data_IF_426077923781
#
_entry.id   IF_426077923781
#
_cell.length_a   1.000
_cell.length_b   1.000
_cell.length_c   1.000
_cell.angle_alpha   90.00
_cell.angle_beta   90.00
_cell.angle_gamma   90.00
#
_symmetry.space_group_name_H-M   'P 1'
#
loop_
_entity.id
_entity.type
_entity.pdbx_description
1 polymer ?
#
# COMPACT_ATOMS: atom_id res chain seq x y z
N UNK A 1 -27.84 -73.67 16.32
CA UNK A 1 -28.83 -73.85 15.50
C UNK A 1 -29.62 -72.15 15.21
N UNK A 2 -29.08 -71.69 14.04
CA UNK A 2 -29.96 -71.80 12.62
C UNK A 2 -30.60 -70.78 12.69
N UNK A 3 -30.18 -69.55 11.90
CA UNK A 3 -31.11 -68.29 11.05
C UNK A 3 -32.54 -67.91 11.26
N UNK A 4 -32.34 -66.69 11.51
CA UNK A 4 -32.97 -65.76 10.32
C UNK A 4 -32.79 -64.18 9.67
N UNK A 5 -31.85 -64.07 8.62
CA UNK A 5 -31.94 -62.46 8.43
C UNK A 5 -33.09 -62.06 7.65
N UNK A 6 -33.80 -60.77 8.17
CA UNK A 6 -34.63 -59.81 7.26
C UNK A 6 -34.34 -58.37 7.98
N UNK A 7 -33.38 -57.90 6.30
CA UNK A 7 -33.56 -55.97 6.54
C UNK A 7 -34.62 -56.09 5.83
N UNK A 8 -36.17 -54.74 6.27
CA UNK A 8 -36.48 -54.10 5.71
C UNK A 8 -35.86 -52.65 6.29
N UNK A 9 -35.42 -52.09 5.06
CA UNK A 9 -34.96 -50.44 4.66
C UNK A 9 -36.42 -50.11 4.58
N UNK A 10 -37.80 -49.28 4.72
CA UNK A 10 -38.54 -48.68 4.28
C UNK A 10 -38.14 -46.97 3.95
N UNK A 11 -38.08 -46.52 3.22
CA UNK A 11 -38.21 -45.34 2.33
C UNK A 11 -39.08 -44.91 3.18
N UNK A 12 -38.00 -42.98 3.69
CA UNK A 12 -37.69 -42.35 3.40
C UNK A 12 -39.13 -41.30 2.86
N UNK A 13 -39.16 -40.58 4.26
CA UNK A 13 -40.42 -39.11 3.99
C UNK A 13 -39.39 -38.21 2.99
N UNK A 14 -40.06 -37.64 2.24
CA UNK A 14 -39.65 -36.44 1.02
C UNK A 14 -40.67 -35.22 1.49
N UNK A 15 -40.44 -34.24 2.62
CA UNK A 15 -41.36 -33.13 3.43
C UNK A 15 -40.67 -32.38 2.06
N UNK A 16 -42.11 -31.13 1.84
CA UNK A 16 -42.21 -30.46 1.32
C UNK A 16 -41.03 -29.74 1.29
N UNK A 17 -40.30 -29.15 0.17
CA UNK A 17 -39.39 -27.67 0.59
C UNK A 17 -39.58 -26.55 -0.82
N UNK A 18 -39.43 -25.91 -0.27
CA UNK A 18 -39.91 -24.09 -0.77
C UNK A 18 -38.71 -24.01 -1.67
N UNK A 19 -38.95 -23.75 -3.33
CA UNK A 19 -37.62 -23.49 -3.93
C UNK A 19 -37.83 -21.70 -3.60
N UNK A 20 -37.14 -21.57 -2.67
CA UNK A 20 -36.71 -20.11 -1.88
C UNK A 20 -35.40 -20.08 -3.54
N UNK A 21 -35.91 -19.02 -4.37
CA UNK A 21 -35.39 -18.44 -5.72
C UNK A 21 -34.49 -17.10 -5.11
N UNK A 22 -32.92 -17.68 -5.00
CA UNK A 22 -31.86 -17.09 -4.39
C UNK A 22 -31.42 -15.64 -5.52
N UNK A 23 -32.09 -14.75 -5.28
CA UNK A 23 -31.72 -13.57 -6.01
C UNK A 23 -30.67 -13.68 -5.79
N UNK A 24 -29.10 -14.00 -6.26
CA UNK A 24 -27.87 -13.22 -5.61
C UNK A 24 -27.63 -12.20 -6.56
N UNK A 25 -28.13 -11.25 -6.13
CA UNK A 25 -27.21 -9.79 -6.31
C UNK A 25 -25.99 -9.53 -5.94
N UNK A 26 -25.03 -9.78 -6.82
CA UNK A 26 -23.42 -10.26 -6.68
C UNK A 26 -23.16 -8.84 -7.04
N UNK A 27 -22.74 -7.58 -5.94
CA UNK A 27 -22.37 -6.60 -6.51
C UNK A 27 -20.55 -6.49 -6.67
N UNK A 28 -20.20 -6.63 -8.24
CA UNK A 28 -18.79 -6.89 -8.28
C UNK A 28 -18.35 -5.79 -8.44
N UNK A 29 -19.11 -5.05 -7.23
CA UNK A 29 -17.95 -3.37 -7.12
C UNK A 29 -16.82 -3.57 -5.58
N UNK A 30 -16.11 -4.97 -6.27
CA UNK A 30 -14.98 -4.42 -5.21
C UNK A 30 -13.81 -3.98 -6.13
N UNK A 31 -13.69 -2.63 -5.63
CA UNK A 31 -12.51 -1.89 -5.45
C UNK A 31 -11.41 -2.76 -4.61
N UNK A 32 -10.70 -3.14 -5.25
CA UNK A 32 -9.62 -3.97 -4.68
C UNK A 32 -8.84 -2.50 -3.61
N UNK A 33 -9.13 -2.78 -2.32
CA UNK A 33 -8.35 -1.76 -1.67
C UNK A 33 -6.52 -2.41 -2.18
N UNK A 34 -6.16 -1.64 -2.86
CA UNK A 34 -4.81 -1.92 -2.69
C UNK A 34 -4.18 -1.13 -1.32
N UNK A 35 -4.04 -2.98 -0.65
CA UNK A 35 -2.86 -2.25 0.66
C UNK A 35 -1.77 -1.79 0.32
N UNK A 36 -1.53 -0.46 0.65
CA UNK A 36 -0.59 0.04 0.98
C UNK A 36 0.90 -0.97 1.25
N UNK A 37 1.84 -1.33 0.22
CA UNK A 37 2.55 -2.38 0.52
C UNK A 37 3.60 -1.86 0.95
N UNK A 38 3.54 -0.41 1.63
CA UNK A 38 4.76 -0.48 2.44
C UNK A 38 4.33 0.84 3.26
N UNK A 39 5.54 1.43 4.13
CA UNK A 39 5.06 2.43 5.10
C UNK A 39 6.45 3.18 5.28
N UNK A 40 5.97 4.54 5.01
CA UNK A 40 7.15 5.65 5.07
C UNK A 40 7.43 5.98 6.51
N UNK A 41 8.21 5.96 6.98
CA UNK A 41 9.08 5.98 8.55
C UNK A 41 10.51 7.16 8.16
N UNK A 42 10.65 7.80 9.65
CA UNK A 42 11.65 8.51 9.76
C UNK A 42 11.74 9.91 8.98
N UNK A 43 10.43 10.23 8.67
CA UNK A 43 10.38 11.13 7.46
C UNK A 43 10.63 12.64 8.07
N UNK A 44 11.88 13.31 7.50
CA UNK A 44 12.46 14.73 8.01
C UNK A 44 12.27 15.58 6.79
N UNK A 45 12.20 16.52 7.01
CA UNK A 45 12.38 17.40 6.05
C UNK A 45 12.72 19.18 6.51
N UNK A 46 14.11 19.63 6.12
CA UNK A 46 14.92 20.94 7.11
C UNK A 46 15.05 21.67 5.71
N UNK A 47 14.89 22.79 6.23
CA UNK A 47 15.25 23.81 5.36
C UNK A 47 16.69 24.24 6.02
N UNK A 48 17.68 24.49 5.30
CA UNK A 48 19.05 25.21 5.28
C UNK A 48 19.38 26.86 4.23
N UNK A 49 20.43 26.41 4.14
CA UNK A 49 21.39 28.08 3.84
C UNK A 49 20.51 29.22 3.59
N UNK A 50 19.30 30.06 4.56
CA UNK A 50 18.74 30.61 4.53
C UNK A 50 16.99 30.60 3.64
N UNK A 51 16.82 29.32 4.09
CA UNK A 51 15.53 28.92 2.99
C UNK A 51 15.73 28.03 1.67
N UNK A 52 17.05 28.53 1.14
CA UNK A 52 17.22 28.03 -0.10
C UNK A 52 17.60 27.10 -0.64
N UNK A 53 17.58 26.02 0.27
CA UNK A 53 17.63 24.54 0.38
C UNK A 53 16.85 23.49 1.14
N UNK A 54 15.81 22.66 0.95
CA UNK A 54 15.17 21.76 1.22
C UNK A 54 16.13 20.37 1.34
N UNK A 55 16.09 19.84 2.23
CA UNK A 55 16.60 18.16 2.54
C UNK A 55 15.62 18.00 3.38
N UNK A 56 15.32 16.68 2.21
CA UNK A 56 14.53 15.40 3.11
C UNK A 56 15.21 14.27 2.67
N UNK A 57 14.64 13.56 4.07
CA UNK A 57 15.38 11.83 4.25
C UNK A 57 13.82 11.00 5.10
N UNK A 58 14.07 9.93 4.76
CA UNK A 58 13.52 9.21 5.03
C UNK A 58 13.85 7.52 5.08
N UNK A 59 12.92 6.86 5.55
CA UNK A 59 13.01 5.47 4.67
C UNK A 59 11.39 4.46 4.55
N UNK A 60 11.78 3.68 3.94
CA UNK A 60 10.37 2.95 2.90
C UNK A 60 10.36 1.45 3.59
N UNK A 61 9.44 1.64 4.72
CA UNK A 61 9.89 0.05 5.04
C UNK A 61 8.38 -0.84 4.23
N UNK A 62 9.22 -1.85 4.23
CA UNK A 62 8.07 -3.29 2.89
C UNK A 62 6.93 -3.54 3.99
N UNK A 63 6.12 -3.42 3.79
CA UNK A 63 4.70 -4.59 4.32
C UNK A 63 4.53 -5.66 3.67
N UNK A 64 4.63 -5.22 2.40
CA UNK A 64 4.34 -6.72 1.27
C UNK A 64 5.47 -7.98 1.63
N UNK A 65 4.47 -9.14 1.48
CA UNK A 65 5.12 -10.28 1.43
C UNK A 65 6.71 -10.88 0.34
N UNK A 66 6.74 -9.59 -1.07
CA UNK A 66 7.55 -9.91 -2.00
C UNK A 66 8.91 -8.55 -1.85
N UNK A 67 9.71 -8.98 -2.07
CA UNK A 67 10.75 -7.38 -2.28
C UNK A 67 10.28 -6.44 -2.87
N UNK A 68 10.33 -4.94 -2.50
CA UNK A 68 9.96 -4.11 -2.94
C UNK A 68 11.10 -3.27 -4.09
N UNK A 69 11.16 -2.70 -4.80
CA UNK A 69 12.53 -2.03 -5.75
C UNK A 69 11.78 -0.77 -6.06
N UNK A 70 12.22 0.61 -6.17
CA UNK A 70 11.63 1.58 -6.71
C UNK A 70 12.48 3.10 -6.07
N UNK A 71 11.99 3.79 -6.12
CA UNK A 71 11.91 5.71 -6.07
C UNK A 71 10.65 6.01 -5.21
N UNK A 72 11.43 7.27 -4.74
CA UNK A 72 9.87 7.73 -4.16
C UNK A 72 9.87 9.25 -5.20
N UNK A 73 8.75 10.08 -5.20
CA UNK A 73 8.62 11.23 -5.23
C UNK A 73 8.33 12.09 -3.98
N UNK A 74 9.01 13.25 -4.07
CA UNK A 74 8.71 14.43 -3.02
C UNK A 74 8.58 15.30 -3.61
N UNK A 75 7.08 15.48 -2.96
CA UNK A 75 6.48 16.69 -3.38
C UNK A 75 6.20 18.06 -2.28
N UNK A 76 6.29 19.41 -2.75
CA UNK A 76 6.62 20.29 -1.18
C UNK A 76 5.82 21.71 -2.11
N UNK A 77 5.04 22.21 -1.10
CA UNK A 77 4.16 22.83 -1.26
C UNK A 77 4.34 24.45 -0.25
N UNK A 78 3.97 25.51 -0.64
CA UNK A 78 4.24 26.57 0.18
C UNK A 78 3.15 27.05 1.12
N UNK A 79 3.24 27.88 1.85
CA UNK A 79 2.25 28.18 2.96
C UNK A 79 0.84 28.40 2.78
N UNK A 80 0.59 28.49 1.74
CA UNK A 80 -0.82 28.56 0.67
C UNK A 80 -1.19 27.03 0.55
N UNK A 81 -0.22 26.29 0.22
CA UNK A 81 -0.61 24.88 0.07
C UNK A 81 -0.51 24.75 -1.76
N UNK A 82 0.38 25.67 -2.09
CA UNK A 82 0.46 25.65 -3.44
C UNK A 82 1.68 25.22 -4.04
N UNK A 83 1.22 23.76 -4.68
CA UNK A 83 2.69 22.71 -5.62
C UNK A 83 3.42 23.75 -5.90
N UNK A 84 4.92 23.84 -5.39
CA UNK A 84 5.81 24.13 -5.56
C UNK A 84 7.23 23.34 -7.09
N UNK A 85 6.94 22.23 -6.35
CA UNK A 85 7.08 20.99 -7.52
C UNK A 85 7.30 19.66 -6.78
N UNK A 86 8.14 18.73 -7.77
CA UNK A 86 8.59 17.54 -7.16
C UNK A 86 9.93 17.40 -7.34
N UNK A 87 10.21 16.39 -6.89
CA UNK A 87 11.53 15.56 -7.23
C UNK A 87 11.32 14.14 -6.76
N UNK A 88 12.28 13.21 -7.37
CA UNK A 88 12.56 11.98 -7.72
C UNK A 88 13.39 11.41 -6.74
N UNK A 89 13.83 10.52 -6.15
CA UNK A 89 15.31 9.69 -6.03
C UNK A 89 14.86 8.25 -5.30
N UNK A 90 15.89 7.40 -5.40
CA UNK A 90 16.40 6.12 -5.19
C UNK A 90 15.91 5.54 -3.82
N UNK A 91 15.31 5.13 -4.25
CA UNK A 91 14.95 4.04 -2.52
C UNK A 91 16.07 3.14 -2.17
N UNK A 92 16.76 2.97 -1.38
CA UNK A 92 18.11 1.76 -0.79
C UNK A 92 18.79 1.68 -1.83
N UNK A 93 19.31 2.82 -2.89
CA UNK A 93 20.00 2.82 -3.65
C UNK A 93 19.70 2.15 -4.64
N UNK A 94 18.17 1.86 -5.07
CA UNK A 94 17.70 1.00 -6.11
C UNK A 94 18.08 -0.41 -5.87
N UNK A 95 18.24 -0.99 -4.84
CA UNK A 95 18.32 -2.02 -4.23
C UNK A 95 17.02 -2.85 -3.59
N UNK A 96 16.89 -4.03 -3.98
CA UNK A 96 15.46 -4.51 -3.11
C UNK A 96 15.40 -4.60 -1.72
N UNK A 97 13.77 -4.25 -1.23
CA UNK A 97 13.80 -4.31 0.22
C UNK A 97 12.57 -5.35 0.49
N UNK A 98 13.46 -6.08 1.43
CA UNK A 98 12.64 -7.78 1.75
C UNK A 98 11.74 -7.28 2.68
N UNK A 99 11.07 -8.23 2.99
CA UNK A 99 9.83 -8.38 3.72
C UNK A 99 9.96 -7.93 5.26
N UNK A 100 9.68 -6.72 5.68
CA UNK A 100 9.71 -6.01 7.31
C UNK A 100 10.85 -5.12 6.99
N UNK A 101 11.89 -5.18 6.14
CA UNK A 101 13.29 -4.36 5.99
C UNK A 101 13.01 -2.80 5.59
N UNK A 102 13.47 -1.92 5.63
CA UNK A 102 14.10 -0.92 5.38
C UNK A 102 14.73 -0.24 4.50
N UNK A 103 14.14 0.79 3.31
CA UNK A 103 15.37 1.34 2.55
C UNK A 103 15.53 2.60 2.79
N UNK A 104 16.55 3.53 2.65
CA UNK A 104 16.43 4.87 3.05
C UNK A 104 16.37 5.17 2.25
N UNK A 105 16.18 7.06 1.86
CA UNK A 105 16.18 7.87 0.85
C UNK A 105 16.72 9.02 1.93
N UNK A 106 17.67 9.73 0.83
CA UNK A 106 17.49 11.07 0.90
C UNK A 106 18.09 12.20 -0.03
N UNK A 107 17.36 13.47 -0.20
CA UNK A 107 17.87 14.19 -1.29
C UNK A 107 18.04 15.51 -0.44
N UNK A 108 18.69 16.69 -1.76
CA UNK A 108 18.44 18.17 -1.06
C UNK A 108 17.74 18.83 -2.56
N UNK A 109 17.53 19.75 -2.35
CA UNK A 109 17.37 20.35 -3.69
C UNK A 109 16.96 21.82 -3.35
N UNK A 110 17.17 22.26 -4.57
CA UNK A 110 17.31 24.34 -4.81
C UNK A 110 15.85 24.47 -4.60
N UNK A 111 15.22 25.33 -3.14
CA UNK A 111 14.11 25.46 -3.80
C UNK A 111 13.91 27.34 -3.79
N UNK A 112 15.29 27.72 -3.94
CA UNK A 112 15.46 29.29 -4.28
C UNK A 112 14.83 30.08 -2.90
N UNK A 113 15.39 31.06 -2.73
CA UNK A 113 15.21 32.04 -1.26
C UNK A 113 13.56 32.47 -1.02
N UNK A 114 13.41 32.70 -1.51
CA UNK A 114 11.93 33.10 -2.10
C UNK A 114 10.47 32.56 -1.39
N UNK A 115 10.72 31.09 -1.26
CA UNK A 115 9.59 30.08 -1.20
C UNK A 115 9.83 29.49 0.85
N UNK A 116 8.95 29.74 1.62
CA UNK A 116 8.79 29.51 2.36
C UNK A 116 7.94 28.18 2.22
N UNK A 117 8.47 26.64 2.19
CA UNK A 117 7.87 25.40 2.21
C UNK A 117 7.46 24.89 3.53
N UNK A 118 5.87 24.64 3.84
CA UNK A 118 4.71 24.37 5.27
C UNK A 118 4.72 22.69 4.86
N UNK A 119 4.44 22.31 3.78
CA UNK A 119 4.56 21.12 3.57
C UNK A 119 5.03 20.26 2.59
N UNK A 120 5.50 18.49 3.35
CA UNK A 120 6.37 17.89 2.33
C UNK A 120 5.47 16.40 2.31
N UNK A 121 5.63 15.66 1.30
CA UNK A 121 4.58 14.63 1.21
C UNK A 121 5.74 13.33 0.01
N UNK A 122 5.54 12.58 0.38
CA UNK A 122 6.38 11.55 -0.13
C UNK A 122 5.30 10.34 -0.38
N UNK A 123 5.89 9.91 -1.63
CA UNK A 123 5.08 8.94 -2.38
C UNK A 123 5.76 7.97 -2.82
N UNK A 124 5.62 5.96 -2.50
CA UNK A 124 6.90 5.73 -3.13
C UNK A 124 6.41 4.83 -4.50
N UNK A 125 6.93 4.71 -5.61
CA UNK A 125 6.32 3.79 -6.94
C UNK A 125 7.67 2.81 -6.44
N UNK A 126 6.64 1.32 -6.69
CA UNK A 126 7.29 0.25 -7.13
C UNK A 126 7.53 -0.06 -8.31
N UNK A 127 9.07 -0.38 -9.02
CA UNK A 127 9.30 -0.65 -10.23
C UNK A 127 9.18 -1.92 -10.16
N UNK A 128 9.29 -3.03 -9.28
CA UNK A 128 9.06 -4.34 -9.26
C UNK A 128 7.71 -4.85 -10.30
N UNK A 129 7.65 -5.78 -11.43
CA UNK A 129 6.86 -6.05 -11.98
C UNK A 129 6.16 -7.40 -12.13
#
# INVERSE_FOLDING_TARGET
>A
MRNFFLVLFSMCTLLYHCTAAANSNRIDNQKSIQTVQYEVIDLAADTFSDNSLLYVSGKIRNTSFYPIQGYIIVRFQDVDNIDMGFVETSVNKNLPINHYRTGAFEIAVNIEKETKIKNVSVEFINTNK
#
